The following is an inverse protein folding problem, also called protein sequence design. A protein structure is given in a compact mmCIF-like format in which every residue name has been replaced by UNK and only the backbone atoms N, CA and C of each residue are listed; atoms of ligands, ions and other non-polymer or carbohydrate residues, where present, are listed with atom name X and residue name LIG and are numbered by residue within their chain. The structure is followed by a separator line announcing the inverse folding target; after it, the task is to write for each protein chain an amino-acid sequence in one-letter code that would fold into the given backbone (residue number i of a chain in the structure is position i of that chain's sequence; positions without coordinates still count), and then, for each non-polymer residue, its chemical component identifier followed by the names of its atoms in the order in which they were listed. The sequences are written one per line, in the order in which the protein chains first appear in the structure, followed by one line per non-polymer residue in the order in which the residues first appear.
data_IF_653954974323
#
_entry.id   IF_653954974323
#
_cell.length_a   1.000
_cell.length_b   1.000
_cell.length_c   1.000
_cell.angle_alpha   90.00
_cell.angle_beta   90.00
_cell.angle_gamma   90.00
#
_symmetry.space_group_name_H-M   'P 1'
#
loop_
_entity.id
_entity.type
_entity.pdbx_description
1 polymer ?
#
# COMPACT_ATOMS: atom_id res chain seq x y z
N UNK A 1 -15.39 1.84 -1.20
CA UNK A 1 -14.02 2.12 -1.87
C UNK A 1 -14.43 2.62 -3.86
N UNK A 2 -13.77 3.47 -3.91
CA UNK A 2 -14.34 4.10 -4.90
C UNK A 2 -12.48 3.88 -5.89
N UNK A 3 -12.84 3.74 -7.07
CA UNK A 3 -11.77 3.17 -8.03
C UNK A 3 -11.47 4.84 -8.76
N UNK A 4 -9.98 5.02 -8.17
CA UNK A 4 -9.29 6.34 -8.89
C UNK A 4 -8.28 6.04 -9.62
N UNK A 5 -7.96 6.45 -10.90
CA UNK A 5 -6.65 6.26 -11.88
C UNK A 5 -5.41 6.96 -10.97
N UNK A 6 -4.31 6.18 -11.25
CA UNK A 6 -3.16 7.22 -10.44
C UNK A 6 -2.71 8.18 -11.30
N UNK A 7 -3.37 9.22 -12.06
CA UNK A 7 -3.14 10.75 -13.06
C UNK A 7 -3.74 10.89 -11.76
N UNK A 8 -4.83 11.14 -11.18
CA UNK A 8 -5.41 11.97 -10.43
C UNK A 8 -5.18 12.10 -9.17
N UNK A 9 -4.12 11.16 -8.45
CA UNK A 9 -3.37 11.29 -7.14
C UNK A 9 -2.29 11.75 -7.27
N UNK A 10 -1.96 12.61 -6.32
CA UNK A 10 -0.97 13.57 -6.40
C UNK A 10 -0.11 12.94 -5.04
N UNK A 11 1.21 12.23 -5.35
CA UNK A 11 1.66 11.28 -4.16
C UNK A 11 2.87 12.63 -3.87
N UNK A 12 3.25 11.89 -2.34
CA UNK A 12 4.21 12.87 -2.04
C UNK A 12 5.58 12.07 -2.92
N UNK A 13 6.16 13.92 -2.51
CA UNK A 13 8.03 12.97 -3.14
C UNK A 13 8.86 12.30 -1.88
N UNK A 14 8.40 12.34 -0.90
CA UNK A 14 9.30 12.04 0.74
C UNK A 14 8.43 11.73 1.92
N UNK A 15 8.40 10.96 2.45
CA UNK A 15 7.40 10.45 3.56
C UNK A 15 8.42 10.55 5.23
N UNK A 16 7.71 11.30 5.91
CA UNK A 16 8.99 11.69 7.31
C UNK A 16 8.61 10.01 7.34
N UNK A 17 9.70 10.04 8.73
CA UNK A 17 10.13 9.01 9.75
C UNK A 17 8.22 8.72 10.46
N UNK A 18 8.05 9.78 10.60
CA UNK A 18 6.63 9.53 11.46
C UNK A 18 5.26 8.84 10.53
N UNK A 19 5.23 9.39 9.25
CA UNK A 19 4.70 8.79 7.89
C UNK A 19 4.67 7.26 7.87
N UNK A 20 5.95 7.42 7.37
CA UNK A 20 6.34 5.82 7.40
C UNK A 20 6.11 4.58 8.23
N UNK A 21 6.03 5.40 9.84
CA UNK A 21 5.55 4.28 10.78
C UNK A 21 4.28 4.16 10.61
N UNK A 22 3.52 4.95 10.38
CA UNK A 22 2.20 5.25 10.25
C UNK A 22 1.62 4.30 9.00
N UNK A 23 2.19 4.18 8.11
CA UNK A 23 2.18 3.34 7.04
C UNK A 23 2.30 2.13 7.58
N UNK A 24 3.37 1.67 8.17
CA UNK A 24 3.59 0.18 8.75
C UNK A 24 2.51 -0.01 9.72
N UNK A 25 2.47 0.84 11.13
CA UNK A 25 0.87 0.17 11.59
C UNK A 25 -0.28 0.36 10.74
N UNK A 26 -0.76 1.52 10.04
CA UNK A 26 -1.89 1.00 9.41
C UNK A 26 -2.03 -0.52 8.45
N UNK A 27 -0.98 -1.04 7.50
CA UNK A 27 -1.09 -2.08 7.09
C UNK A 27 -0.69 -2.94 7.78
N UNK A 28 -0.17 -3.18 9.04
CA UNK A 28 -0.32 -4.31 10.15
C UNK A 28 -2.04 -4.21 10.70
N UNK A 29 -2.50 -3.18 10.85
CA UNK A 29 -3.92 -3.24 11.25
C UNK A 29 -4.85 -4.05 10.25
N UNK A 30 -4.72 -3.44 8.82
CA UNK A 30 -5.47 -3.85 7.71
C UNK A 30 -5.11 -4.70 7.24
N UNK A 31 -4.09 -5.59 7.27
CA UNK A 31 -3.95 -7.42 7.32
C UNK A 31 -4.40 -8.31 8.49
N UNK A 32 -4.16 -8.02 9.79
CA UNK A 32 -4.75 -8.16 11.04
C UNK A 32 -6.85 -8.14 10.68
N UNK A 33 -7.36 -7.18 10.26
CA UNK A 33 -8.86 -6.72 10.10
C UNK A 33 -9.23 -8.28 8.97
N UNK A 34 -8.11 -8.21 8.14
CA UNK A 34 -9.02 -9.21 6.96
C UNK A 34 -8.75 -10.44 7.45
N UNK A 35 -7.85 -10.91 8.01
CA UNK A 35 -7.39 -12.04 8.30
C UNK A 35 -6.57 -12.69 7.64
N UNK A 36 -5.65 -11.99 6.96
CA UNK A 36 -4.83 -12.65 5.56
C UNK A 36 -4.16 -12.82 6.44
N UNK A 37 -3.07 -14.11 5.51
CA UNK A 37 -1.83 -14.82 6.34
C UNK A 37 -0.33 -13.92 6.04
N UNK A 38 -0.26 -13.54 7.36
CA UNK A 38 0.56 -12.07 7.52
C UNK A 38 2.09 -11.96 7.10
N UNK A 39 3.25 -12.98 7.09
CA UNK A 39 4.17 -13.05 6.60
C UNK A 39 4.84 -12.09 6.08
N UNK A 40 4.40 -12.07 4.65
CA UNK A 40 4.93 -11.00 3.63
C UNK A 40 4.92 -9.36 4.07
N UNK A 41 4.06 -9.24 4.90
CA UNK A 41 3.83 -7.91 4.84
C UNK A 41 4.53 -7.68 5.02
N UNK A 42 5.38 -7.61 6.45
CA UNK A 42 6.51 -6.71 7.16
C UNK A 42 7.72 -6.55 6.80
N UNK A 43 8.28 -7.05 5.56
CA UNK A 43 9.29 -6.78 4.86
C UNK A 43 9.27 -5.63 3.70
N UNK A 44 8.24 -4.44 4.45
CA UNK A 44 7.89 -3.11 2.96
C UNK A 44 9.26 -2.32 3.78
N UNK A 45 9.88 -1.84 3.01
CA UNK A 45 11.37 -1.15 2.72
C UNK A 45 10.79 0.44 2.18
N UNK A 46 11.36 1.63 2.17
CA UNK A 46 11.28 2.95 2.21
C UNK A 46 11.71 3.07 1.04
N UNK A 47 10.98 3.34 -0.31
CA UNK A 47 11.67 4.17 -1.58
C UNK A 47 11.17 5.57 -1.90
N UNK A 48 11.96 5.86 -2.59
CA UNK A 48 11.47 6.97 -3.59
C UNK A 48 11.50 7.53 -4.94
N UNK A 49 11.98 6.46 -5.72
CA UNK A 49 11.66 6.51 -6.75
C UNK A 49 11.03 7.73 -7.61
N UNK A 50 9.87 7.22 -8.12
CA UNK A 50 8.50 8.04 -8.47
C UNK A 50 7.78 8.57 -7.87
N UNK A 51 7.95 8.37 -6.77
CA UNK A 51 7.37 8.74 -5.08
C UNK A 51 7.67 8.18 -4.56
N UNK A 52 7.63 8.72 -2.71
CA UNK A 52 7.97 7.78 -1.80
C UNK A 52 6.90 6.95 -1.15
N UNK A 53 7.11 5.56 -0.88
CA UNK A 53 6.30 4.62 -0.82
C UNK A 53 7.29 3.60 0.42
N UNK A 54 6.16 3.20 0.63
CA UNK A 54 6.42 1.54 1.68
C UNK A 54 6.42 0.38 0.77
N UNK A 55 7.58 -0.27 0.21
CA UNK A 55 7.17 -1.23 -1.22
C UNK A 55 7.31 -2.61 -0.74
N UNK A 56 6.91 -3.35 -0.81
CA UNK A 56 7.10 -5.46 -0.66
C UNK A 56 8.15 -5.18 -1.37
N UNK A 57 9.28 -5.67 -0.91
CA UNK A 57 10.32 -6.12 -1.90
C UNK A 57 10.63 -7.54 -1.96
N UNK A 58 9.96 -8.32 -1.23
CA UNK A 58 9.55 -9.86 -1.48
C UNK A 58 8.51 -10.03 -2.66
N UNK A 59 9.32 -10.93 -3.67
CA UNK A 59 8.62 -11.46 -5.05
C UNK A 59 7.50 -12.41 -4.94
N UNK A 60 7.94 -13.25 -3.60
CA UNK A 60 6.76 -14.84 -3.43
C UNK A 60 6.18 -14.20 -2.33
N UNK A 61 5.65 -12.79 -1.97
CA UNK A 61 4.36 -12.49 -1.30
C UNK A 61 3.32 -13.40 -1.71
N UNK A 62 3.13 -14.33 -0.78
CA UNK A 62 1.67 -15.12 -0.48
C UNK A 62 0.45 -14.16 -0.38
N UNK A 63 -0.19 -14.05 -1.20
CA UNK A 63 -1.86 -13.84 -1.69
C UNK A 63 -2.38 -13.12 -0.17
N UNK A 64 -3.07 -11.48 -0.30
CA UNK A 64 -3.86 -10.73 0.18
C UNK A 64 -4.97 -11.39 -0.19
N UNK A 65 -5.42 -12.10 -1.18
CA UNK A 65 -6.71 -13.17 -1.52
C UNK A 65 -5.83 -14.01 -2.83
N UNK A 66 -6.65 -15.02 -3.32
CA UNK A 66 -5.77 -15.93 -4.37
C UNK A 66 -5.38 -15.07 -5.64
N UNK A 67 -5.69 -13.87 -5.94
CA UNK A 67 -5.66 -13.10 -7.49
C UNK A 67 -4.76 -11.75 -7.08
N UNK A 68 -4.65 -11.31 -5.95
CA UNK A 68 -4.00 -9.94 -5.70
C UNK A 68 -2.40 -9.86 -4.79
N UNK A 69 -1.79 -9.21 -5.06
CA UNK A 69 -0.57 -9.31 -4.58
C UNK A 69 -0.03 -7.66 -3.68
N UNK A 70 0.00 -7.72 -2.73
CA UNK A 70 0.55 -6.40 -2.15
C UNK A 70 2.03 -5.64 -2.66
N UNK A 71 1.70 -4.42 -3.56
CA UNK A 71 2.91 -4.18 -4.12
C UNK A 71 3.53 -3.04 -3.25
N UNK A 72 2.57 -1.72 -2.89
CA UNK A 72 3.35 -0.98 -1.85
C UNK A 72 1.97 -0.35 -0.76
N UNK A 73 2.45 0.58 0.12
CA UNK A 73 1.53 1.60 0.40
C UNK A 73 2.37 3.02 0.38
N UNK A 74 1.65 4.03 0.02
CA UNK A 74 2.14 5.52 -0.04
C UNK A 74 1.30 6.26 0.65
N UNK A 75 1.85 8.02 0.40
CA UNK A 75 0.37 8.73 0.72
C UNK A 75 0.82 9.75 -0.63
N UNK A 76 -0.93 10.56 -0.49
CA UNK A 76 -0.65 11.51 -1.79
C UNK A 76 -0.58 13.03 -0.52
N UNK A 77 -0.30 13.95 -1.27
CA UNK A 77 -0.16 15.18 -0.69
C UNK A 77 -1.15 15.68 -0.19
N UNK A 78 -2.46 14.79 -0.42
CA UNK A 78 -3.75 15.34 0.77
C UNK A 78 -3.78 14.32 1.84
N UNK A 79 -3.12 13.67 2.33
CA UNK A 79 -2.71 12.62 3.22
C UNK A 79 -3.83 11.41 3.25
N UNK A 80 -4.13 11.07 2.11
CA UNK A 80 -4.65 9.80 1.64
C UNK A 80 -3.86 8.77 1.41
N UNK A 81 -4.72 7.72 2.48
CA UNK A 81 -3.56 6.53 2.44
C UNK A 81 -3.82 5.48 1.01
N UNK A 82 -2.64 5.12 0.10
CA UNK A 82 -3.24 4.26 -1.15
C UNK A 82 -2.36 3.08 -1.09
N UNK A 83 -2.80 2.35 -1.41
CA UNK A 83 -2.53 1.15 -1.27
C UNK A 83 -2.37 0.70 -2.84
N UNK A 84 -1.42 -0.49 -3.23
CA UNK A 84 -1.19 -0.65 -4.95
C UNK A 84 -0.98 -1.79 -5.09
N UNK A 85 -2.17 -2.99 -5.56
CA UNK A 85 -2.05 -4.56 -5.79
C UNK A 85 -1.53 -4.54 -7.07
N UNK A 86 -1.08 -5.78 -7.80
CA UNK A 86 -1.20 -6.84 -8.33
C UNK A 86 -2.29 -7.44 -8.31
N UNK A 87 -2.46 -7.54 -9.38
CA UNK A 87 -3.58 -8.57 -10.38
C UNK A 87 -3.14 -9.54 -10.84
N UNK A 88 -4.12 -10.90 -10.91
CA UNK A 88 -3.12 -12.01 -11.20
C UNK A 88 -2.91 -11.91 -13.16
N UNK A 89 -2.94 -11.00 -13.39
CA UNK A 89 -2.07 -10.41 -15.23
C UNK A 89 -1.22 -9.06 -14.63
N UNK A 90 -0.77 -9.43 -13.29
CA UNK A 90 0.03 -8.37 -12.79
C UNK A 90 0.45 -7.01 -13.35
N UNK A 91 -1.09 -6.59 -13.63
CA UNK A 91 -2.01 -5.02 -13.67
C UNK A 91 -1.77 -4.48 -12.27
N UNK A 92 -1.41 -3.21 -12.25
CA UNK A 92 -1.34 -2.35 -11.29
C UNK A 92 -2.52 -1.67 -10.67
N UNK A 93 -3.18 -2.12 -9.83
CA UNK A 93 -4.45 -1.63 -9.07
C UNK A 93 -4.39 -0.64 -7.72
N UNK A 94 -5.12 0.66 -7.60
CA UNK A 94 -4.55 1.63 -6.30
C UNK A 94 -6.37 1.64 -5.68
N UNK A 95 -5.58 1.51 -4.61
CA UNK A 95 -7.26 1.24 -3.55
C UNK A 95 -6.66 2.54 -2.76
N UNK A 96 -7.22 3.69 -2.95
CA UNK A 96 -7.68 4.08 -1.86
C UNK A 96 -8.30 3.67 -0.48
N UNK A 97 -7.34 3.82 0.24
CA UNK A 97 -8.68 4.18 1.81
C UNK A 97 -8.62 5.63 2.38
N UNK A 98 -10.27 5.92 2.57
CA UNK A 98 -10.37 7.06 3.41
C UNK A 98 -10.15 6.97 4.37
N UNK A 99 -9.38 7.89 5.73
CA UNK A 99 -9.47 7.84 6.87
C UNK A 99 -10.50 7.48 7.46
N UNK A 100 -11.96 7.98 6.84
CA UNK A 100 -13.62 7.84 7.46
C UNK A 100 -13.78 6.24 7.13
N UNK A 101 -12.87 5.25 6.96
CA UNK A 101 -13.10 3.74 7.02
C UNK A 101 -12.28 3.06 7.95
N UNK A 102 -11.96 3.61 8.61
CA UNK A 102 -11.26 3.15 10.15
C UNK A 102 -12.13 2.46 11.38
#
# INVERSE_FOLDING_TARGET
MKTITADQLKFKKQLSMIEQMTLKDFLHKWVYSRKQRLAAYFEVKYTEYVFAKMENTVEETDLVNSDERFRYITLTTDNQIVMGFLDSNSELEHRIISMEEI
#
